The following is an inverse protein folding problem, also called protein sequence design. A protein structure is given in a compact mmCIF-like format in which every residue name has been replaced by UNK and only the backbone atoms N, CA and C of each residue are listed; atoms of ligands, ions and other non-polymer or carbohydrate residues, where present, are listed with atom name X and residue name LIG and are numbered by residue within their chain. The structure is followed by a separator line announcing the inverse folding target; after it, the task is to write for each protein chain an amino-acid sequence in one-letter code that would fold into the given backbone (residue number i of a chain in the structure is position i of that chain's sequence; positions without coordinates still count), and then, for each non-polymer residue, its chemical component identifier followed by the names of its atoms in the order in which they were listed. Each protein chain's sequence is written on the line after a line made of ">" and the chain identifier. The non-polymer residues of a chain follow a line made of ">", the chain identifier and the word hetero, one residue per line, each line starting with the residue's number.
data_IF_501172797137
#
_entry.id   IF_501172797137
#
_cell.length_a   1.000
_cell.length_b   1.000
_cell.length_c   1.000
_cell.angle_alpha   90.00
_cell.angle_beta   90.00
_cell.angle_gamma   90.00
#
_symmetry.space_group_name_H-M   'P 1'
#
loop_
_entity.id
_entity.type
_entity.pdbx_description
1 polymer ?
#
# COMPACT_ATOMS: atom_id res chain seq x y z
N UNK A 1 -1.36 -6.50 -14.85
CA UNK A 1 -0.11 -5.94 -15.06
C UNK A 1 0.32 -5.33 -14.23
N UNK A 2 -0.79 -4.05 -13.55
CA UNK A 2 -0.02 -3.12 -12.24
C UNK A 2 -0.08 -4.14 -10.57
N UNK A 3 -0.56 -5.20 -11.00
CA UNK A 3 -0.51 -6.07 -9.53
C UNK A 3 0.83 -6.71 -9.61
N UNK A 4 1.52 -7.03 -10.45
CA UNK A 4 2.90 -7.37 -10.85
C UNK A 4 4.06 -6.56 -10.23
N UNK A 5 3.88 -5.16 -11.23
CA UNK A 5 4.63 -3.90 -10.51
C UNK A 5 4.42 -3.94 -9.05
N UNK A 6 2.83 -3.62 -8.54
CA UNK A 6 3.04 -4.09 -6.86
C UNK A 6 3.85 -4.86 -6.27
N UNK A 7 3.38 -6.20 -6.49
CA UNK A 7 4.63 -6.92 -5.78
C UNK A 7 6.10 -6.94 -5.79
N UNK A 8 6.43 -6.65 -6.93
CA UNK A 8 7.62 -6.62 -7.63
C UNK A 8 8.61 -5.20 -6.99
N UNK A 9 8.03 -4.04 -6.36
CA UNK A 9 7.72 -2.71 -5.96
C UNK A 9 7.91 -3.39 -4.41
N UNK A 10 7.24 -4.03 -3.73
CA UNK A 10 7.08 -4.75 -2.50
C UNK A 10 8.36 -5.65 -2.42
N UNK A 11 8.54 -5.98 -2.94
CA UNK A 11 9.89 -7.42 -3.08
C UNK A 11 11.50 -6.69 -2.97
N UNK A 12 11.26 -5.65 -4.30
CA UNK A 12 12.75 -4.88 -4.24
C UNK A 12 12.97 -3.91 -3.34
N UNK A 13 12.03 -3.26 -3.48
CA UNK A 13 11.85 -1.90 -2.27
C UNK A 13 12.15 -2.68 -0.38
N UNK A 14 11.47 -4.02 0.43
CA UNK A 14 11.82 -4.69 1.03
C UNK A 14 12.50 -4.88 1.00
N UNK A 15 13.36 -6.27 0.49
CA UNK A 15 14.73 -6.33 0.32
C UNK A 15 16.10 -5.19 0.33
N UNK A 16 16.05 -4.13 -0.31
CA UNK A 16 16.86 -3.02 -0.01
C UNK A 16 16.68 -2.40 1.15
N UNK A 17 15.62 -2.14 1.82
CA UNK A 17 15.70 -1.78 2.98
C UNK A 17 15.85 -3.14 4.03
N UNK A 18 15.89 -3.94 3.72
CA UNK A 18 16.12 -4.97 4.75
C UNK A 18 17.85 -5.78 4.75
N UNK A 19 18.46 -4.42 3.72
CA UNK A 19 19.79 -4.87 3.37
C UNK A 19 20.37 -3.49 3.99
N UNK A 20 19.76 -2.56 4.49
CA UNK A 20 20.19 -1.50 5.58
C UNK A 20 20.65 -0.35 4.04
N UNK A 21 20.44 -0.86 2.59
CA UNK A 21 20.58 0.61 1.57
C UNK A 21 19.30 1.45 1.20
N UNK A 22 19.40 2.46 1.78
CA UNK A 22 18.56 3.05 1.41
C UNK A 22 18.20 3.58 0.13
N UNK A 23 19.92 3.75 -0.58
CA UNK A 23 19.50 4.50 -1.87
C UNK A 23 19.04 3.05 -3.17
N UNK A 24 19.25 2.26 -2.47
CA UNK A 24 18.96 0.96 -3.59
C UNK A 24 17.68 0.91 -3.29
N UNK A 25 17.09 1.18 -2.31
CA UNK A 25 15.55 1.14 -1.67
C UNK A 25 14.54 2.49 -2.91
N UNK A 26 15.19 3.38 -3.54
CA UNK A 26 14.84 4.95 -3.37
C UNK A 26 14.90 4.39 -5.01
N UNK A 27 15.53 4.01 -5.63
CA UNK A 27 16.20 3.62 -7.18
C UNK A 27 15.16 2.46 -7.47
N UNK A 28 15.29 1.40 -6.31
CA UNK A 28 14.33 0.39 -6.71
C UNK A 28 12.44 1.30 -6.95
N UNK A 29 12.59 1.48 -6.11
CA UNK A 29 11.32 2.62 -6.08
C UNK A 29 10.64 3.30 -7.85
N UNK A 30 11.31 4.23 -7.91
CA UNK A 30 12.07 5.28 -8.54
C UNK A 30 11.64 4.34 -10.15
N UNK A 31 12.67 3.23 -10.39
CA UNK A 31 12.68 2.29 -11.04
C UNK A 31 11.05 1.81 -11.65
N UNK A 32 10.45 0.95 -10.58
CA UNK A 32 9.61 0.28 -10.47
C UNK A 32 8.35 0.89 -11.17
N UNK A 33 8.20 2.14 -10.44
CA UNK A 33 7.38 3.19 -10.76
C UNK A 33 7.44 3.79 -12.55
N UNK A 34 8.51 3.79 -12.63
CA UNK A 34 8.67 4.39 -14.31
C UNK A 34 8.00 2.75 -15.39
N UNK A 35 8.30 1.76 -14.61
CA UNK A 35 8.19 0.74 -15.28
C UNK A 35 6.88 0.40 -15.70
N UNK A 36 5.91 0.89 -14.24
CA UNK A 36 4.43 0.19 -13.84
C UNK A 36 3.95 1.49 -15.25
N UNK A 37 4.31 3.43 -15.16
CA UNK A 37 3.72 4.38 -15.72
C UNK A 37 3.99 3.71 -17.45
N UNK A 38 4.88 3.61 -17.75
CA UNK A 38 5.40 2.99 -19.38
C UNK A 38 4.46 1.77 -19.42
N UNK A 39 4.30 0.89 -19.06
CA UNK A 39 3.61 -0.26 -19.07
C UNK A 39 2.24 0.15 -18.83
N UNK A 40 1.82 1.05 -18.23
CA UNK A 40 0.71 1.26 -18.25
C UNK A 40 -0.13 1.77 -19.27
N UNK A 41 0.86 2.87 -20.05
CA UNK A 41 0.99 4.04 -20.95
C UNK A 41 0.57 3.63 -22.12
N UNK A 42 1.32 1.84 -22.53
CA UNK A 42 1.21 1.08 -23.56
C UNK A 42 -0.15 0.16 -23.67
N UNK A 43 -0.65 -0.28 -22.50
CA UNK A 43 -1.45 -0.80 -22.69
C UNK A 43 -3.09 0.08 -22.77
N UNK A 44 -2.82 1.10 -22.05
CA UNK A 44 -3.72 2.30 -22.23
C UNK A 44 -3.84 2.42 -23.51
N UNK A 45 -2.85 2.90 -24.32
CA UNK A 45 -2.80 3.25 -25.84
C UNK A 45 -3.16 2.25 -26.54
N UNK A 46 -3.26 0.85 -26.17
CA UNK A 46 -3.41 -0.57 -27.20
C UNK A 46 -5.18 -0.57 -27.24
N UNK A 47 -5.54 -0.44 -25.61
CA UNK A 47 -6.67 -0.45 -25.56
C UNK A 47 -7.97 0.48 -25.99
N UNK A 48 -7.11 2.03 -25.96
CA UNK A 48 -7.86 2.77 -26.45
C UNK A 48 -7.96 2.69 -28.35
N UNK A 49 -6.70 2.42 -29.12
CA UNK A 49 -6.74 1.83 -30.26
C UNK A 49 -7.62 1.09 -30.34
N UNK A 50 -7.53 0.32 -29.98
CA UNK A 50 -9.19 -1.20 -30.00
C UNK A 50 -10.25 -1.21 -29.46
N UNK A 51 -10.79 0.16 -28.57
CA UNK A 51 -11.80 0.58 -28.15
C UNK A 51 -13.05 -0.11 -28.72
N UNK A 52 -13.10 -0.11 -30.31
CA UNK A 52 -14.03 -0.53 -31.40
C UNK A 52 -14.30 -2.13 -31.57
N UNK A 53 -13.20 -2.85 -30.97
CA UNK A 53 -12.91 -4.56 -31.60
C UNK A 53 -13.01 -5.02 -29.88
N UNK A 54 -12.33 -4.15 -29.50
CA UNK A 54 -12.45 -5.09 -27.70
C UNK A 54 -13.64 -5.68 -27.29
N UNK A 55 -14.58 -5.07 -27.18
CA UNK A 55 -15.99 -4.95 -26.68
C UNK A 55 -16.39 -6.11 -27.75
N UNK A 56 -16.55 -6.34 -29.04
CA UNK A 56 -16.97 -7.77 -29.91
C UNK A 56 -16.31 -8.70 -28.95
N UNK A 57 -15.47 -8.67 -28.60
CA UNK A 57 -15.06 -10.29 -27.67
C UNK A 57 -15.91 -10.45 -26.61
N UNK A 58 -16.11 -9.35 -26.12
CA UNK A 58 -16.79 -10.15 -25.01
C UNK A 58 -18.57 -10.18 -25.08
N UNK A 59 -19.02 -9.41 -26.20
CA UNK A 59 -20.11 -9.51 -26.51
C UNK A 59 -20.70 -8.85 -28.15
N UNK A 60 -21.68 -9.40 -28.17
CA UNK A 60 -22.59 -8.97 -29.64
C UNK A 60 -23.81 -8.14 -29.68
N UNK A 61 -24.04 -7.56 -28.55
CA UNK A 61 -24.84 -6.45 -28.05
C UNK A 61 -24.64 -5.50 -28.25
N UNK A 62 -25.15 -4.92 -30.19
CA UNK A 62 -24.80 -3.35 -30.29
C UNK A 62 -24.70 -2.50 -29.13
N UNK A 63 -25.80 -1.87 -28.33
CA UNK A 63 -26.06 -1.42 -27.33
C UNK A 63 -24.86 -0.94 -26.06
N UNK A 64 -24.69 -2.40 -25.82
CA UNK A 64 -23.07 -2.45 -24.68
C UNK A 64 -22.14 -1.96 -25.89
N UNK A 65 -21.83 -2.56 -26.75
CA UNK A 65 -20.80 -2.04 -27.36
C UNK A 65 -20.41 -0.41 -27.52
N UNK A 66 -21.50 0.14 -27.69
CA UNK A 66 -21.97 1.53 -27.58
C UNK A 66 -21.76 2.10 -26.53
N UNK A 67 -21.93 1.96 -25.65
CA UNK A 67 -22.14 2.25 -24.12
C UNK A 67 -20.32 2.13 -24.04
N UNK A 68 -19.42 0.61 -23.88
CA UNK A 68 -18.11 0.93 -24.14
C UNK A 68 -17.50 1.84 -24.68
N UNK A 69 -17.51 2.04 -26.26
CA UNK A 69 -16.94 3.07 -26.54
C UNK A 69 -16.98 4.30 -26.14
N UNK A 70 -17.86 4.88 -25.10
CA UNK A 70 -18.25 6.07 -24.62
C UNK A 70 -17.59 6.18 -23.32
N UNK A 71 -17.42 4.65 -22.56
CA UNK A 71 -16.40 4.88 -21.13
C UNK A 71 -15.27 5.28 -21.61
N UNK A 72 -14.84 4.64 -22.53
CA UNK A 72 -13.30 4.10 -23.11
C UNK A 72 -12.37 4.99 -23.06
N UNK A 73 -12.92 6.75 -23.58
CA UNK A 73 -11.84 7.62 -23.10
C UNK A 73 -11.22 8.22 -21.62
N UNK A 74 -12.70 7.47 -20.80
CA UNK A 74 -12.43 7.76 -19.18
C UNK A 74 -11.36 6.81 -18.64
N UNK A 75 -11.69 5.49 -19.40
CA UNK A 75 -11.13 4.43 -18.85
C UNK A 75 -9.71 4.58 -18.82
N UNK A 76 -8.79 4.82 -20.02
CA UNK A 76 -7.60 5.28 -20.20
C UNK A 76 -7.09 5.95 -19.24
N UNK A 77 -6.89 7.23 -18.35
CA UNK A 77 -6.62 7.75 -17.63
C UNK A 77 -6.71 7.00 -16.44
N UNK A 78 -8.05 5.99 -16.25
CA UNK A 78 -8.20 5.31 -15.05
C UNK A 78 -6.92 4.56 -14.60
N UNK A 79 -7.09 3.31 -15.94
CA UNK A 79 -5.87 2.71 -15.87
C UNK A 79 -4.46 3.28 -15.38
N UNK A 80 -4.14 4.63 -16.20
CA UNK A 80 -2.83 4.83 -16.12
C UNK A 80 -2.64 5.26 -13.90
N UNK A 81 -3.84 5.92 -13.41
CA UNK A 81 -3.73 6.21 -12.45
C UNK A 81 -4.05 4.68 -11.59
N UNK A 82 -4.80 3.86 -11.55
CA UNK A 82 -4.73 2.88 -10.74
C UNK A 82 -3.63 2.07 -10.65
N UNK A 83 -2.82 2.08 -11.68
CA UNK A 83 -1.40 1.54 -11.94
C UNK A 83 -0.50 2.06 -11.40
N UNK A 84 -0.33 3.54 -11.26
CA UNK A 84 0.55 4.41 -10.57
C UNK A 84 0.15 3.48 -9.05
N UNK A 85 -1.44 3.48 -8.58
CA UNK A 85 -1.69 3.62 -7.15
C UNK A 85 -1.56 2.43 -6.96
N UNK A 86 -1.68 1.15 -7.18
CA UNK A 86 -1.41 -0.30 -6.87
C UNK A 86 0.15 -0.17 -6.91
N UNK A 87 0.99 0.25 -7.85
CA UNK A 87 2.30 0.04 -7.71
C UNK A 87 2.91 0.86 -6.53
N UNK A 88 2.45 2.35 -6.11
CA UNK A 88 2.92 2.66 -4.93
C UNK A 88 2.05 2.00 -3.76
N UNK A 89 0.96 1.16 -4.05
CA UNK A 89 0.86 0.43 -2.51
C UNK A 89 1.61 -0.85 -2.59
N UNK A 90 2.02 -1.01 -3.32
CA UNK A 90 3.32 -1.87 -3.06
C UNK A 90 4.36 -1.35 -2.22
N UNK A 91 5.23 -0.39 -2.71
CA UNK A 91 5.93 0.01 -2.06
C UNK A 91 5.67 0.66 -0.49
N UNK A 92 4.50 0.84 -0.42
CA UNK A 92 3.77 1.54 0.93
C UNK A 92 4.15 0.00 1.81
N UNK A 93 3.55 -0.94 1.40
CA UNK A 93 4.02 -2.92 1.38
C UNK A 93 5.17 -3.00 1.65
N UNK A 94 6.24 -2.76 1.34
CA UNK A 94 7.85 -2.37 1.22
C UNK A 94 8.25 -2.12 1.96
N UNK A 95 7.87 -1.02 2.61
CA UNK A 95 8.11 -0.23 3.38
C UNK A 95 7.82 -1.01 4.73
N UNK A 96 6.64 -1.48 4.92
CA UNK A 96 5.81 -1.85 6.08
C UNK A 96 4.90 -0.69 6.76
N UNK A 97 4.55 0.06 5.76
CA UNK A 97 3.42 1.35 5.85
C UNK A 97 1.95 0.93 5.44
N UNK A 98 1.83 -0.11 5.01
CA UNK A 98 0.84 -0.74 4.82
C UNK A 98 -0.54 -0.23 5.43
N UNK A 99 -0.63 -0.12 6.64
CA UNK A 99 -1.98 0.86 7.18
C UNK A 99 -2.05 2.20 6.67
N UNK A 100 -1.32 2.69 6.41
CA UNK A 100 -1.60 4.10 5.59
C UNK A 100 -2.40 3.73 4.31
N UNK A 101 -1.77 3.17 3.65
CA UNK A 101 -2.20 2.17 2.37
C UNK A 101 -3.90 1.95 2.75
N UNK A 102 -3.93 1.16 3.65
CA UNK A 102 -5.27 0.54 3.57
C UNK A 102 -6.34 1.52 4.23
N UNK A 103 -5.95 2.47 5.34
CA UNK A 103 -6.72 3.80 5.61
C UNK A 103 -7.40 4.58 4.46
N UNK A 104 -6.21 4.96 3.17
CA UNK A 104 -6.69 5.77 2.24
C UNK A 104 -7.29 5.04 1.32
N UNK A 105 -7.51 3.96 1.67
CA UNK A 105 -7.92 3.43 0.34
C UNK A 105 -9.29 3.03 0.64
N UNK A 106 -9.63 2.98 2.05
CA UNK A 106 -10.96 2.79 2.56
C UNK A 106 -11.72 4.12 2.09
N UNK A 107 -11.00 5.22 2.96
CA UNK A 107 -11.43 6.46 2.78
C UNK A 107 -11.85 7.09 1.48
N UNK A 108 -10.90 6.63 0.24
CA UNK A 108 -10.86 6.73 -1.13
C UNK A 108 -12.48 6.22 -1.21
N UNK A 109 -12.15 5.27 -1.49
CA UNK A 109 -13.26 4.30 -2.32
C UNK A 109 -14.77 4.35 -1.69
N UNK A 110 -14.55 3.94 -0.35
CA UNK A 110 -16.21 4.36 0.46
C UNK A 110 -16.60 5.85 0.70
N UNK A 111 -15.41 6.62 1.35
CA UNK A 111 -15.39 7.85 1.62
C UNK A 111 -15.89 8.85 0.24
N UNK A 112 -15.09 8.60 -0.95
CA UNK A 112 -15.03 9.86 -2.09
C UNK A 112 -16.20 9.59 -3.29
N UNK A 113 -15.24 8.17 -3.33
CA UNK A 113 -15.61 7.43 -4.53
C UNK A 113 -16.90 6.98 -4.92
N UNK A 114 -17.45 6.25 -3.73
CA UNK A 114 -18.87 6.06 -3.88
C UNK A 114 -19.63 7.03 -3.71
N UNK A 115 -19.90 8.12 -3.01
CA UNK A 115 -20.79 9.10 -3.12
C UNK A 115 -20.97 9.89 -4.04
N UNK A 116 -19.43 10.56 -4.86
CA UNK A 116 -19.48 10.80 -6.03
C UNK A 116 -19.90 10.12 -7.19
N UNK A 117 -19.00 8.64 -7.13
CA UNK A 117 -20.01 8.02 -7.87
C UNK A 117 -21.90 8.02 -8.14
N UNK A 118 -22.22 7.41 -7.12
CA UNK A 118 -23.73 7.64 -7.14
C UNK A 118 -24.73 8.94 -7.11
N UNK A 119 -23.69 10.11 -6.45
CA UNK A 119 -24.38 11.28 -7.17
C UNK A 119 -24.27 11.53 -8.78
N UNK A 120 -23.68 10.97 -9.38
CA UNK A 120 -22.96 11.09 -10.97
C UNK A 120 -24.23 10.21 -11.54
N UNK A 121 -24.42 9.00 -11.05
CA UNK A 121 -25.18 7.98 -11.75
C UNK A 121 -26.80 8.94 -11.69
N UNK A 122 -27.31 9.24 -10.67
CA UNK A 122 -28.89 9.60 -10.06
C UNK A 122 -28.71 10.99 -10.28
N UNK A 123 -28.13 11.91 -9.93
CA UNK A 123 -28.06 13.39 -9.57
C UNK A 123 -28.07 14.09 -11.05
N UNK A 124 -26.90 13.71 -11.61
CA UNK A 124 -26.82 14.06 -13.21
C UNK A 124 -27.41 13.01 -13.84
N UNK A 125 -27.47 11.90 -13.92
CA UNK A 125 -27.91 11.14 -14.52
C UNK A 125 -26.95 10.87 -15.84
N UNK A 126 -25.75 10.69 -15.56
CA UNK A 126 -24.86 10.19 -16.43
C UNK A 126 -24.86 8.73 -16.50
N UNK A 127 -25.39 8.36 -15.90
CA UNK A 127 -25.34 6.28 -15.79
C UNK A 127 -24.09 6.13 -15.61
N UNK A 128 -23.16 4.69 -16.09
CA UNK A 128 -22.48 4.72 -15.80
C UNK A 128 -20.79 5.26 -16.23
N UNK A 129 -20.85 6.46 -17.22
CA UNK A 129 -20.51 7.32 -17.25
C UNK A 129 -20.02 7.92 -15.97
N UNK A 130 -21.27 7.86 -15.27
CA UNK A 130 -20.79 9.00 -13.78
C UNK A 130 -20.32 7.84 -12.85
N UNK A 131 -20.54 6.52 -13.09
CA UNK A 131 -19.85 5.26 -11.91
C UNK A 131 -18.23 5.61 -12.36
N UNK A 132 -17.73 5.66 -13.57
CA UNK A 132 -16.41 5.54 -13.97
C UNK A 132 -15.59 6.85 -13.70
N UNK A 133 -16.13 7.98 -14.08
CA UNK A 133 -15.78 9.21 -13.76
C UNK A 133 -15.34 9.48 -12.07
N UNK A 134 -16.38 9.14 -11.25
CA UNK A 134 -16.79 8.91 -9.81
C UNK A 134 -14.84 7.90 -9.58
N UNK A 135 -15.47 7.18 -9.93
CA UNK A 135 -13.99 5.97 -9.50
C UNK A 135 -12.55 6.63 -10.11
N UNK A 136 -12.51 7.51 -11.27
CA UNK A 136 -11.79 8.20 -11.96
C UNK A 136 -10.71 9.02 -10.60
N UNK A 137 -12.07 9.93 -10.70
CA UNK A 137 -11.32 11.14 -9.48
C UNK A 137 -10.86 10.32 -7.99
N UNK A 138 -11.26 8.88 -7.68
CA UNK A 138 -11.26 8.36 -6.63
C UNK A 138 -9.33 8.00 -6.59
N UNK A 139 -8.89 6.90 -7.83
CA UNK A 139 -8.37 6.91 -7.94
C UNK A 139 -7.00 7.81 -8.16
N UNK A 140 -7.58 8.78 -9.03
CA UNK A 140 -6.61 10.00 -9.22
C UNK A 140 -5.75 10.64 -8.11
N UNK A 141 -7.10 10.88 -7.21
CA UNK A 141 -6.60 11.70 -5.63
C UNK A 141 -5.74 10.55 -4.88
N UNK A 142 -5.96 9.22 -5.06
CA UNK A 142 -5.46 7.95 -4.18
C UNK A 142 -4.04 7.84 -4.74
N UNK A 143 -3.86 7.94 -5.77
CA UNK A 143 -2.33 7.93 -6.62
C UNK A 143 -1.51 9.63 -6.44
N UNK A 144 -1.97 10.05 -6.40
CA UNK A 144 -1.41 11.86 -6.49
C UNK A 144 -1.33 11.64 -4.43
N UNK A 145 -1.66 11.07 -3.88
CA UNK A 145 -1.30 11.32 -2.51
C UNK A 145 -0.57 9.98 -2.01
N UNK A 146 -0.25 9.17 -2.77
CA UNK A 146 0.85 8.22 -3.02
C UNK A 146 1.99 8.77 -3.20
N UNK A 147 1.95 9.32 -4.28
CA UNK A 147 3.24 10.02 -4.92
C UNK A 147 3.85 11.04 -4.07
N UNK A 148 2.97 12.49 -3.47
CA UNK A 148 3.23 13.19 -2.91
C UNK A 148 4.11 12.22 -1.18
N UNK A 149 3.30 11.42 -0.85
CA UNK A 149 3.80 10.78 0.23
C UNK A 149 5.28 9.92 0.17
N UNK A 150 5.58 8.98 -1.15
CA UNK A 150 6.30 8.38 -1.35
C UNK A 150 7.55 9.37 -1.66
N UNK A 151 7.19 10.79 -2.14
CA UNK A 151 7.99 11.60 -2.88
C UNK A 151 8.81 11.77 -1.26
N UNK A 152 8.27 12.42 -0.38
CA UNK A 152 8.45 12.92 1.11
C UNK A 152 9.26 11.55 1.65
N UNK A 153 9.45 10.49 1.46
CA UNK A 153 10.02 9.37 2.41
C UNK A 153 10.87 9.43 3.06
N UNK A 154 12.04 9.94 3.77
CA UNK A 154 12.73 10.03 4.31
C UNK A 154 13.29 7.72 4.43
N UNK A 155 14.63 7.68 3.00
CA UNK A 155 14.78 6.70 3.09
C UNK A 155 15.39 6.21 4.02
N UNK A 156 16.97 6.58 4.56
CA UNK A 156 17.56 6.47 5.62
C UNK A 156 16.57 5.77 6.68
N UNK A 157 15.95 6.66 7.33
CA UNK A 157 15.26 6.77 8.23
C UNK A 157 14.19 4.93 8.82
N UNK A 158 13.55 5.49 7.04
CA UNK A 158 12.86 3.57 7.14
C UNK A 158 13.73 2.61 6.67
N UNK A 159 14.87 2.66 5.62
CA UNK A 159 16.17 1.43 6.12
C UNK A 159 16.13 0.58 7.44
N UNK A 160 16.31 1.74 8.60
CA UNK A 160 17.03 1.65 9.80
C UNK A 160 15.64 1.15 10.72
N UNK A 161 14.31 1.89 10.24
CA UNK A 161 13.17 1.03 11.20
C UNK A 161 13.15 -0.22 10.56
N UNK A 162 13.38 -0.53 9.51
CA UNK A 162 13.47 -2.42 9.05
C UNK A 162 14.40 -2.64 9.59
N UNK A 163 15.76 -2.63 9.39
CA UNK A 163 16.59 -3.09 10.19
C UNK A 163 16.48 -3.53 11.92
N UNK A 164 15.67 -2.36 12.45
CA UNK A 164 15.43 -2.33 13.91
C UNK A 164 14.07 -3.82 13.95
N UNK A 165 13.12 -3.53 13.07
CA UNK A 165 12.08 -4.78 12.77
C UNK A 165 12.59 -6.17 12.54
N UNK A 166 14.00 -6.41 11.55
CA UNK A 166 14.40 -7.16 11.75
C UNK A 166 15.44 -7.65 12.60
N UNK A 167 15.53 -7.19 13.68
CA UNK A 167 16.39 -7.75 14.84
C UNK A 167 17.70 -7.70 14.59
N UNK A 168 18.10 -6.80 13.42
CA UNK A 168 20.12 -6.70 13.05
C UNK A 168 20.52 -5.72 14.04
N UNK A 169 19.60 -4.55 14.38
CA UNK A 169 19.87 -3.74 15.34
C UNK A 169 19.12 -3.44 16.26
N UNK A 170 19.43 -4.09 17.09
CA UNK A 170 19.05 -4.50 18.43
C UNK A 170 20.09 -3.07 19.57
N UNK A 171 18.70 -2.75 20.48
CA UNK A 171 19.41 -1.72 21.48
C UNK A 171 20.61 -2.02 21.70
N UNK A 172 21.80 -1.48 21.73
CA UNK A 172 23.24 -1.08 22.84
C UNK A 172 22.52 -1.11 24.21
N UNK A 173 21.98 -2.21 24.65
CA UNK A 173 22.33 -2.15 26.17
C UNK A 173 23.87 -2.37 26.35
N UNK A 174 23.92 -0.85 26.90
CA UNK A 174 25.34 -0.58 27.43
C UNK A 174 25.58 -1.96 29.22
N UNK A 175 26.10 -2.97 28.76
CA UNK A 175 26.04 -3.60 29.62
C UNK A 175 27.70 -2.81 30.55
N UNK A 176 27.34 -2.09 31.51
CA UNK A 176 28.24 -1.13 32.51
C UNK A 176 29.25 -2.46 32.79
N UNK A 177 30.52 -1.87 31.98
CA UNK A 177 31.79 -2.38 32.11
C UNK A 177 32.07 -2.33 33.96
N UNK A 178 31.96 -3.52 34.57
CA UNK A 178 32.93 -3.61 35.80
C UNK A 178 34.84 -3.67 35.56
N UNK A 179 35.09 -2.74 35.67
CA UNK A 179 36.64 -2.29 35.63
C UNK A 179 37.14 -3.43 36.34
N UNK A 180 37.72 -4.05 36.23
CA UNK A 180 39.40 -5.06 36.65
C UNK A 180 39.90 -6.34 36.33
N UNK A 181 41.37 -5.86 35.64
CA UNK A 181 42.21 -6.69 35.30
C UNK A 181 42.55 -7.49 34.14
N UNK A 182 43.83 -8.41 33.60
CA UNK A 182 43.83 -7.44 32.22
C UNK A 182 44.51 -8.98 31.63
N UNK A 183 45.09 -8.51 30.11
CA UNK A 183 45.62 -9.27 29.50
C UNK A 183 45.00 -10.62 28.83
N UNK A 184 44.71 -10.78 27.69
CA UNK A 184 45.48 -11.26 27.07
C UNK A 184 45.19 -10.76 24.98
N UNK A 185 46.35 -10.32 24.61
CA UNK A 185 46.15 -10.06 23.66
C UNK A 185 45.77 -11.02 22.73
N UNK A 186 44.74 -11.15 21.50
CA UNK A 186 44.88 -11.44 19.67
C UNK A 186 43.99 -10.72 19.10
N UNK A 187 45.24 -10.53 18.46
CA UNK A 187 45.12 -9.27 17.22
C UNK A 187 44.63 -10.81 15.72
N UNK A 188 43.79 -11.01 15.48
CA UNK A 188 43.83 -11.63 14.18
C UNK A 188 42.61 -11.00 13.44
N UNK A 189 43.24 -9.97 12.17
CA UNK A 189 42.56 -10.11 11.57
C UNK A 189 41.37 -10.33 10.71
N UNK A 190 40.93 -9.77 9.61
CA UNK A 190 39.67 -10.01 8.33
C UNK A 190 39.57 -11.27 8.42
N UNK A 191 37.93 -11.88 7.91
CA UNK A 191 37.78 -12.70 7.29
C UNK A 191 36.50 -13.33 7.39
N UNK A 192 35.62 -13.65 6.69
CA UNK A 192 34.45 -13.90 5.85
C UNK A 192 34.15 -15.73 7.09
N UNK A 193 32.73 -15.43 7.59
CA UNK A 193 32.45 -16.57 8.18
C UNK A 193 31.39 -17.70 7.07
N UNK A 194 31.94 -18.90 6.75
CA UNK A 194 30.86 -19.61 6.32
C UNK A 194 30.57 -20.57 7.26
N UNK A 195 29.47 -20.97 6.93
CA UNK A 195 28.98 -22.14 8.58
C UNK A 195 29.50 -23.63 8.09
N UNK A 196 30.29 -24.01 9.20
CA UNK A 196 30.36 -25.28 9.73
C UNK A 196 29.32 -25.74 10.14
N UNK A 197 29.38 -27.38 9.54
CA UNK A 197 28.13 -28.18 10.35
C UNK A 197 29.35 -29.54 11.65
N UNK A 198 28.50 -29.81 12.03
CA UNK A 198 28.67 -31.13 12.82
C UNK A 198 29.39 -30.95 14.41
N UNK A 199 28.06 -30.93 15.32
CA UNK A 199 28.50 -32.08 16.07
C UNK A 199 26.66 -32.02 17.36
N UNK A 200 26.28 -32.87 17.20
CA UNK A 200 24.96 -33.46 18.47
C UNK A 200 25.74 -33.94 19.36
N UNK A 201 25.43 -33.28 20.42
CA UNK A 201 24.91 -34.27 21.45
C UNK A 201 24.83 -33.11 23.07
N UNK A 202 25.43 -31.97 23.11
CA UNK A 202 24.83 -31.07 24.33
C UNK A 202 23.76 -30.15 24.32
N UNK A 203 22.74 -30.09 23.38
CA UNK A 203 21.68 -29.18 23.13
C UNK A 203 20.04 -29.66 23.78
N UNK A 204 20.22 -30.85 24.10
CA UNK A 204 18.47 -31.44 24.50
C UNK A 204 18.63 -31.18 26.21
N UNK A 205 19.49 -31.42 27.04
CA UNK A 205 19.61 -30.77 28.10
C UNK A 205 19.44 -29.26 28.27
N UNK A 206 20.17 -28.41 27.38
CA UNK A 206 19.98 -27.13 27.76
C UNK A 206 18.55 -26.63 27.19
N UNK A 207 17.58 -27.29 26.23
CA UNK A 207 16.67 -26.65 25.28
C UNK A 207 15.44 -27.24 26.73
N UNK A 208 15.70 -28.27 27.42
CA UNK A 208 14.73 -28.69 28.33
C UNK A 208 14.23 -27.40 29.57
N UNK A 209 15.62 -27.05 29.93
CA UNK A 209 15.60 -25.68 31.28
C UNK A 209 15.53 -25.07 30.86
N UNK A 210 15.80 -24.00 29.25
CA UNK A 210 15.47 -23.20 29.15
C UNK A 210 13.48 -22.77 28.59
N UNK A 211 13.08 -23.49 28.02
CA UNK A 211 11.78 -23.78 27.98
C UNK A 211 10.48 -23.22 29.33
N UNK A 212 10.78 -23.26 30.66
CA UNK A 212 10.35 -23.86 31.74
C UNK A 212 9.89 -21.87 32.34
N UNK A 213 11.15 -21.24 31.42
CA UNK A 213 11.45 -19.95 32.05
C UNK A 213 11.16 -18.58 31.24
N UNK A 214 10.69 -18.86 29.80
CA UNK A 214 10.67 -17.36 28.62
C UNK A 214 9.14 -17.62 28.08
N UNK A 215 7.99 -17.54 29.21
CA UNK A 215 6.64 -17.27 28.27
C UNK A 215 6.55 -16.00 28.37
N UNK A 216 7.61 -14.90 27.96
CA UNK A 216 6.71 -13.73 27.69
C UNK A 216 5.87 -13.59 26.52
N UNK A 217 4.51 -14.21 26.81
CA UNK A 217 3.40 -13.96 25.85
C UNK A 217 3.64 -12.38 25.32
N UNK A 218 4.56 -12.22 23.52
CA UNK A 218 4.44 -11.07 23.15
C UNK A 218 2.96 -10.90 22.52
N UNK A 219 2.05 -9.71 23.26
CA UNK A 219 0.43 -9.59 22.89
C UNK A 219 1.22 -9.08 21.35
N UNK A 220 0.81 -9.95 20.10
CA UNK A 220 0.92 -9.94 18.92
C UNK A 220 -0.43 -9.27 18.92
N UNK A 221 -1.70 -8.73 19.21
CA UNK A 221 -2.27 -7.78 19.29
C UNK A 221 -2.06 -6.17 19.61
N UNK A 222 -1.75 -5.10 19.09
CA UNK A 222 -1.84 -4.27 19.19
C UNK A 222 -3.42 -3.66 19.46
N UNK A 223 -2.95 -2.93 21.28
CA UNK A 223 -3.99 -2.40 21.76
C UNK A 223 -5.21 -2.34 21.09
N UNK A 224 -6.28 -3.42 21.46
CA UNK A 224 -7.18 -3.43 20.48
C UNK A 224 -8.30 -2.26 21.09
N UNK A 225 -8.20 -1.63 19.22
CA UNK A 225 -9.04 -0.03 19.44
C UNK A 225 -11.22 0.02 20.64
N UNK A 226 -10.62 0.38 21.65
CA UNK A 226 -11.74 0.16 22.37
C UNK A 226 -13.16 0.28 21.52
N UNK A 227 -13.97 -0.19 21.96
CA UNK A 227 -15.65 -0.46 21.27
C UNK A 227 -15.95 0.89 21.05
N UNK A 228 -15.52 1.95 22.18
CA UNK A 228 -15.85 3.48 21.82
C UNK A 228 -15.22 4.10 20.52
N UNK A 229 -14.27 4.01 20.36
CA UNK A 229 -13.72 4.37 19.54
C UNK A 229 -14.06 3.85 17.82
N UNK A 230 -14.28 2.40 18.25
CA UNK A 230 -15.30 1.24 16.64
C UNK A 230 -16.28 2.42 16.34
N UNK A 231 -17.17 2.53 17.67
CA UNK A 231 -18.82 3.13 17.21
C UNK A 231 -18.34 4.46 16.39
N UNK A 232 -17.47 5.36 17.11
CA UNK A 232 -16.99 6.59 17.15
C UNK A 232 -16.92 7.45 15.74
N UNK A 233 -15.87 6.00 15.12
CA UNK A 233 -15.39 6.01 13.36
C UNK A 233 -16.47 5.39 12.95
N UNK A 234 -17.76 4.44 12.90
CA UNK A 234 -18.63 4.17 12.55
C UNK A 234 -19.91 5.13 12.28
N UNK A 235 -19.83 6.11 13.79
CA UNK A 235 -20.97 7.06 14.09
C UNK A 235 -20.64 8.38 12.92
N UNK A 236 -19.55 8.61 12.84
CA UNK A 236 -18.80 10.18 12.04
C UNK A 236 -19.20 9.47 10.45
N UNK A 237 -19.16 8.41 10.41
CA UNK A 237 -19.22 8.05 8.57
C UNK A 237 -20.58 8.00 8.23
N UNK A 238 -21.47 7.35 9.38
CA UNK A 238 -22.81 7.73 8.91
C UNK A 238 -23.43 8.72 8.86
N UNK A 239 -22.75 9.95 10.22
CA UNK A 239 -23.01 11.61 10.23
C UNK A 239 -22.68 11.74 8.63
N UNK A 240 -21.45 11.47 8.12
CA UNK A 240 -21.29 12.04 6.75
C UNK A 240 -22.00 11.79 5.35
N UNK A 241 -22.15 10.43 5.62
CA UNK A 241 -23.26 10.16 4.63
C UNK A 241 -24.51 10.40 4.81
N UNK A 242 -24.78 10.89 6.15
CA UNK A 242 -26.22 11.33 6.29
C UNK A 242 -26.02 12.80 5.97
N UNK A 243 -25.35 13.90 5.85
CA UNK A 243 -25.27 15.28 5.37
C UNK A 243 -24.68 15.35 3.78
N UNK A 244 -24.02 14.34 3.29
CA UNK A 244 -23.90 13.73 1.85
C UNK A 244 -25.78 13.79 1.26
N UNK A 245 -26.37 13.04 1.55
CA UNK A 245 -27.49 12.56 1.44
C UNK A 245 -28.74 14.00 1.62
N UNK A 246 -28.34 14.62 2.55
CA UNK A 246 -29.00 16.11 2.36
C UNK A 246 -28.72 17.08 1.89
N UNK A 247 -27.37 17.07 1.63
CA UNK A 247 -27.05 17.85 0.68
C UNK A 247 -27.54 17.40 -0.79
N UNK A 248 -27.32 16.24 -1.48
CA UNK A 248 -27.95 15.91 -2.33
C UNK A 248 -29.87 16.36 -3.07
N UNK A 249 -30.27 16.14 -1.18
CA UNK A 249 -31.99 16.57 -1.36
C UNK A 249 -32.11 17.95 -1.47
N UNK A 250 -30.94 18.89 -0.78
CA UNK A 250 -31.24 20.16 -0.88
C UNK A 250 -30.95 20.43 -2.25
N UNK A 251 -29.85 19.86 -2.88
CA UNK A 251 -29.39 20.36 -4.37
C UNK A 251 -30.93 20.49 -5.29
N UNK A 252 -31.11 19.10 -5.31
CA UNK A 252 -32.66 18.59 -5.83
C UNK A 252 -33.67 19.59 -5.72
N UNK A 253 -34.39 19.98 -4.66
CA UNK A 253 -35.11 20.30 -3.96
C UNK A 253 -34.64 22.01 -4.75
N UNK A 254 -33.76 22.48 -4.95
CA UNK A 254 -33.46 23.68 -5.35
C UNK A 254 -33.95 23.87 -7.08
N UNK A 255 -32.85 22.68 -7.50
CA UNK A 255 -33.35 22.82 -8.73
C UNK A 255 -34.85 21.81 -9.54
N UNK A 256 -35.26 22.13 -8.57
CA UNK A 256 -36.89 21.65 -9.15
C UNK A 256 -37.70 22.99 -8.80
N UNK A 257 -37.38 24.17 -8.36
CA UNK A 257 -38.18 25.01 -8.17
C UNK A 257 -37.51 26.71 -8.84
N UNK A 258 -36.51 26.00 -9.60
CA UNK A 258 -35.82 27.43 -11.11
C UNK A 258 -36.60 27.09 -11.97
#
# INVERSE_FOLDING_TARGET
>A
VPLGFGVAASVRVGNALGAGDAEQARHSCVTVLLCAGVGALVVGVSLAALKDVVAYVFTSDEEIIALVSQVMPIFVPFHLFDALAGTCGGVLRGTGKQKIGAILNAIGYYGLGFPIGVSLIFAAKLGIIGLWSGLTVCVFLQALFYMVYIGGINWTRVAEQAQVRAGLKGITETVPTPTDLPTLKKEVTDGVILPDVIRPESQTTQLMKMDENNQYTVPTIGDVLTVSQLIFYRGIALVVAVAVLLAGILIRVFNERG
#
